data_IF_234495499553
#
_entry.id   IF_234495499553
#
_cell.length_a   1.000
_cell.length_b   1.000
_cell.length_c   1.000
_cell.angle_alpha   90.00
_cell.angle_beta   90.00
_cell.angle_gamma   90.00
#
_symmetry.space_group_name_H-M   'P 1'
#
loop_
_entity.id
_entity.type
_entity.pdbx_description
1 polymer ?
#
# COMPACT_ATOMS: atom_id res chain seq x y z
N UNK A 1 -13.63 0.44 -16.67
CA UNK A 1 -12.19 0.94 -17.02
C UNK A 1 -12.57 1.67 -18.12
N UNK A 2 -12.75 1.72 -18.93
CA UNK A 2 -13.62 2.51 -20.08
C UNK A 2 -13.32 3.95 -19.26
N UNK A 3 -14.43 4.19 -18.75
CA UNK A 3 -14.16 5.65 -17.92
C UNK A 3 -13.03 6.27 -17.29
N UNK A 4 -12.28 5.70 -16.76
CA UNK A 4 -10.63 5.97 -16.22
C UNK A 4 -9.46 5.94 -17.34
N UNK A 5 -10.28 5.23 -19.06
CA UNK A 5 -9.69 5.68 -19.90
C UNK A 5 -9.54 7.33 -20.63
N UNK A 6 -10.82 7.13 -20.91
CA UNK A 6 -11.51 8.42 -21.28
C UNK A 6 -11.38 9.44 -19.99
N UNK A 7 -11.67 9.53 -19.15
CA UNK A 7 -10.95 10.45 -17.90
C UNK A 7 -9.35 11.31 -17.91
N UNK A 8 -9.33 12.45 -18.31
CA UNK A 8 -8.02 13.16 -18.43
C UNK A 8 -7.17 13.01 -17.12
N UNK A 9 -7.80 12.90 -15.57
CA UNK A 9 -7.45 12.94 -14.90
C UNK A 9 -7.94 11.80 -13.79
N UNK A 10 -7.65 11.14 -13.71
CA UNK A 10 -8.60 10.10 -12.76
C UNK A 10 -7.10 9.14 -12.02
N UNK A 11 -7.94 8.75 -10.72
CA UNK A 11 -6.92 7.50 -9.95
C UNK A 11 -7.77 6.74 -9.73
N UNK A 12 -7.19 5.28 -10.16
CA UNK A 12 -7.69 4.05 -9.95
C UNK A 12 -7.48 3.18 -8.65
N UNK A 13 -7.90 2.57 -7.83
CA UNK A 13 -7.88 2.15 -6.95
C UNK A 13 -7.73 0.52 -7.36
N UNK A 14 -6.57 -0.29 -7.11
CA UNK A 14 -7.16 -1.85 -7.86
C UNK A 14 -6.33 -2.79 -6.48
N UNK A 15 -6.37 -3.68 -6.20
CA UNK A 15 -5.86 -5.09 -6.19
C UNK A 15 -4.80 -5.87 -7.07
N UNK A 16 -4.37 -6.94 -6.59
CA UNK A 16 -3.33 -7.62 -7.60
C UNK A 16 -4.54 -8.38 -8.72
N UNK A 17 -5.94 -8.50 -8.85
CA UNK A 17 -6.97 -8.78 -9.72
C UNK A 17 -6.60 -8.01 -10.98
N UNK A 18 -5.99 -7.01 -11.27
CA UNK A 18 -6.21 -5.66 -11.98
C UNK A 18 -4.62 -5.80 -12.44
N UNK A 19 -3.69 -6.17 -11.85
CA UNK A 19 -2.44 -6.58 -12.08
C UNK A 19 -2.15 -7.44 -13.64
N UNK A 20 -2.64 -8.20 -13.89
CA UNK A 20 -2.24 -8.70 -14.81
C UNK A 20 -3.70 -8.50 -16.17
N UNK A 21 -3.41 -8.88 -17.37
CA UNK A 21 -4.37 -9.06 -18.46
C UNK A 21 -5.34 -8.12 -18.96
N UNK A 22 -5.21 -6.57 -18.34
CA UNK A 22 -5.56 -5.15 -18.33
C UNK A 22 -4.74 -4.48 -19.25
N UNK A 23 -5.33 -4.10 -20.48
CA UNK A 23 -4.47 -2.87 -21.12
C UNK A 23 -5.18 -1.78 -21.02
N UNK A 24 -4.11 -1.16 -19.83
CA UNK A 24 -4.37 0.03 -19.52
C UNK A 24 -2.58 0.36 -19.97
N UNK A 25 -2.34 1.29 -21.26
CA UNK A 25 -1.37 1.62 -21.18
C UNK A 25 -1.50 3.00 -20.50
N UNK A 26 -0.02 3.99 -21.08
CA UNK A 26 0.21 5.75 -20.73
C UNK A 26 -0.51 6.27 -19.07
N UNK A 27 0.01 5.06 -18.13
CA UNK A 27 -0.21 5.45 -16.81
C UNK A 27 0.77 6.30 -16.15
N UNK A 28 0.59 7.57 -15.92
CA UNK A 28 1.79 8.61 -15.42
C UNK A 28 2.36 7.97 -14.14
N UNK A 29 1.33 7.25 -13.08
CA UNK A 29 1.90 6.94 -12.11
C UNK A 29 1.21 5.71 -11.57
N UNK A 30 2.19 4.82 -11.38
CA UNK A 30 1.52 3.58 -10.83
C UNK A 30 2.21 3.49 -8.88
N UNK A 31 1.36 3.53 -8.12
CA UNK A 31 1.24 4.13 -6.80
C UNK A 31 1.03 2.54 -6.20
N UNK A 32 1.93 1.82 -5.17
CA UNK A 32 1.39 0.59 -4.64
C UNK A 32 2.21 1.03 -3.22
N UNK A 33 0.70 0.73 -2.50
CA UNK A 33 0.33 1.08 -1.07
C UNK A 33 1.29 -0.05 -0.44
N UNK A 34 1.18 -0.88 -0.54
CA UNK A 34 1.96 -2.10 0.23
C UNK A 34 2.82 -3.01 -1.13
N UNK A 35 3.78 -3.84 -0.80
CA UNK A 35 4.32 -4.43 -1.46
C UNK A 35 3.20 -5.82 -1.63
N UNK A 36 3.56 -6.72 -3.06
CA UNK A 36 2.20 -7.78 -3.60
C UNK A 36 2.83 -8.91 -3.02
N UNK A 37 1.91 -9.91 -2.87
CA UNK A 37 1.83 -11.17 -2.35
C UNK A 37 2.80 -11.96 -2.55
N UNK A 38 3.43 -12.10 -4.03
CA UNK A 38 4.56 -12.60 -4.92
C UNK A 38 5.47 -11.29 -5.64
N UNK A 39 6.55 -12.07 -5.32
CA UNK A 39 7.80 -10.82 -5.52
C UNK A 39 7.83 -10.82 -7.32
N UNK A 40 7.21 -11.54 -8.36
CA UNK A 40 7.08 -11.20 -9.34
C UNK A 40 5.41 -10.16 -9.91
N UNK A 41 4.55 -10.19 -9.21
CA UNK A 41 3.66 -9.09 -9.36
C UNK A 41 3.88 -7.86 -8.99
N UNK A 42 5.00 -7.55 -8.31
CA UNK A 42 5.88 -5.90 -8.51
C UNK A 42 6.32 -6.23 -9.91
N UNK A 43 7.01 -6.39 -10.53
CA UNK A 43 7.24 -6.15 -12.13
C UNK A 43 6.11 -6.26 -13.01
N UNK A 44 4.65 -6.81 -12.34
CA UNK A 44 3.51 -6.71 -13.27
C UNK A 44 2.95 -5.23 -13.09
N UNK A 45 2.84 -5.31 -11.96
CA UNK A 45 2.51 -3.89 -11.46
C UNK A 45 3.20 -2.50 -11.96
N UNK A 46 4.46 -2.70 -11.49
CA UNK A 46 5.27 -1.30 -12.15
C UNK A 46 4.99 -1.60 -13.69
N UNK A 47 5.43 -2.51 -14.30
CA UNK A 47 4.90 -2.54 -15.77
C UNK A 47 3.93 -1.61 -16.00
N UNK A 48 3.08 -1.62 -15.63
CA UNK A 48 1.58 -0.60 -16.09
C UNK A 48 1.75 0.96 -16.17
N UNK A 49 3.07 1.66 -15.27
CA UNK A 49 3.85 2.48 -15.77
C UNK A 49 3.95 2.81 -17.53
N UNK A 50 4.89 2.02 -17.71
CA UNK A 50 5.39 1.35 -18.80
C UNK A 50 6.80 1.92 -19.09
N UNK A 51 7.03 2.71 -19.89
CA UNK A 51 8.36 3.39 -20.01
C UNK A 51 8.98 4.61 -19.94
N UNK A 52 7.64 5.48 -20.13
CA UNK A 52 7.78 7.01 -19.79
C UNK A 52 6.94 7.14 -18.30
N UNK A 53 6.10 6.24 -17.97
CA UNK A 53 5.87 6.35 -16.51
C UNK A 53 6.63 6.13 -15.35
N UNK A 54 6.10 6.33 -14.00
CA UNK A 54 6.55 6.01 -12.54
C UNK A 54 5.89 5.24 -12.18
N UNK A 55 7.00 4.43 -11.24
CA UNK A 55 6.31 3.65 -10.17
C UNK A 55 7.12 3.44 -8.87
N UNK A 56 6.41 3.78 -7.60
CA UNK A 56 6.24 3.96 -6.37
C UNK A 56 5.61 2.88 -5.83
N UNK A 57 6.64 2.76 -4.80
CA UNK A 57 6.45 1.75 -4.00
C UNK A 57 6.38 2.50 -2.52
N UNK A 58 5.71 2.14 -1.76
CA UNK A 58 5.75 2.44 0.16
C UNK A 58 6.46 1.41 1.09
N UNK A 59 7.21 1.61 1.17
CA UNK A 59 7.99 0.95 2.27
C UNK A 59 7.88 1.49 3.36
N UNK A 60 7.88 0.76 5.00
CA UNK A 60 7.93 1.04 6.37
C UNK A 60 9.19 0.70 6.27
N UNK A 61 10.13 1.52 7.60
CA UNK A 61 11.64 1.25 7.77
C UNK A 61 11.72 -0.79 8.27
N UNK A 62 10.68 -1.10 8.87
CA UNK A 62 10.28 -3.05 9.18
C UNK A 62 10.45 -3.42 8.19
N UNK A 63 10.11 -3.08 6.66
CA UNK A 63 9.91 -3.56 5.60
C UNK A 63 11.10 -3.35 4.49
N UNK A 64 12.31 -2.32 5.02
CA UNK A 64 13.45 -2.17 4.27
C UNK A 64 14.25 -3.60 3.79
N UNK A 65 14.50 -4.93 4.67
CA UNK A 65 14.98 -6.05 4.03
C UNK A 65 14.19 -6.52 2.53
N UNK A 66 12.94 -5.83 2.40
CA UNK A 66 12.25 -5.81 0.78
C UNK A 66 13.31 -5.53 -0.30
N UNK A 67 13.73 -4.50 0.05
CA UNK A 67 14.75 -3.62 -1.19
C UNK A 67 15.62 -4.32 -1.64
N UNK A 68 16.34 -5.40 -0.85
CA UNK A 68 17.64 -6.04 -1.23
C UNK A 68 16.75 -7.62 -1.69
N UNK A 69 15.63 -7.94 -0.95
CA UNK A 69 15.33 -8.73 -1.63
C UNK A 69 14.81 -9.02 -3.35
N UNK A 70 13.96 -7.96 -3.72
CA UNK A 70 13.80 -7.41 -4.82
C UNK A 70 15.20 -7.50 -6.38
N UNK A 71 15.75 -6.90 -5.59
CA UNK A 71 17.18 -6.91 -6.17
C UNK A 71 17.67 -8.47 -6.15
N UNK A 72 17.80 -9.04 -5.41
CA UNK A 72 18.57 -10.14 -5.46
C UNK A 72 17.59 -11.14 -6.29
N UNK A 73 16.10 -11.02 -6.08
CA UNK A 73 15.42 -12.54 -6.91
C UNK A 73 14.51 -11.37 -8.28
N UNK A 74 14.03 -10.08 -8.31
CA UNK A 74 13.55 -10.12 -9.59
C UNK A 74 14.57 -8.85 -10.49
N UNK A 75 16.02 -8.70 -9.77
CA UNK A 75 16.83 -7.90 -10.44
C UNK A 75 16.31 -6.25 -10.77
N UNK A 76 15.37 -5.77 -9.22
CA UNK A 76 15.07 -4.47 -9.15
C UNK A 76 15.98 -3.90 -8.44
N UNK A 77 16.92 -3.08 -8.86
CA UNK A 77 17.26 -2.00 -8.17
C UNK A 77 16.14 -0.92 -7.69
N UNK A 78 15.78 0.15 -6.46
CA UNK A 78 15.07 0.90 -6.05
C UNK A 78 15.95 1.51 -5.21
N UNK A 79 15.49 2.89 -5.79
CA UNK A 79 15.82 4.78 -5.48
C UNK A 79 15.02 4.87 -4.10
N UNK A 80 15.29 5.64 -3.44
CA UNK A 80 14.70 5.98 -2.42
C UNK A 80 14.14 7.60 -2.89
N UNK A 81 13.15 8.17 -2.78
CA UNK A 81 12.56 9.23 -3.80
C UNK A 81 12.07 9.78 -2.08
N UNK A 82 12.81 11.46 -2.18
CA UNK A 82 11.91 12.53 -0.78
C UNK A 82 10.77 13.05 -1.42
N UNK A 83 9.74 12.85 -0.89
CA UNK A 83 8.64 13.93 -1.29
C UNK A 83 8.18 15.13 -0.60
N UNK A 84 9.12 16.15 -1.24
CA UNK A 84 8.23 17.32 -0.02
C UNK A 84 7.07 17.86 0.02
N UNK A 85 6.92 17.85 1.07
CA UNK A 85 5.71 18.36 1.84
C UNK A 85 4.94 17.34 2.72
N UNK A 86 4.96 15.87 2.87
CA UNK A 86 4.82 15.10 3.77
C UNK A 86 5.71 15.86 5.02
N UNK A 87 4.85 16.26 5.78
CA UNK A 87 5.73 16.70 7.21
C UNK A 87 4.88 15.69 8.17
N UNK A 88 5.39 14.85 9.50
CA UNK A 88 5.04 14.49 10.16
C UNK A 88 3.88 15.07 11.19
N UNK A 89 3.53 16.55 11.38
CA UNK A 89 2.20 17.21 11.60
C UNK A 89 1.67 16.50 10.68
N UNK A 90 1.31 16.87 9.27
CA UNK A 90 0.43 16.61 8.66
C UNK A 90 -0.29 14.77 8.67
N UNK A 91 0.59 14.16 8.61
CA UNK A 91 0.14 13.08 8.90
C UNK A 91 -0.10 12.64 10.08
N UNK A 92 -0.13 13.47 11.77
CA UNK A 92 -0.87 13.24 12.50
C UNK A 92 -1.85 13.96 12.54
N UNK A 93 -2.58 15.38 12.10
CA UNK A 93 -3.73 15.49 11.41
C UNK A 93 -4.67 14.72 10.79
N UNK A 94 -4.03 14.16 9.72
CA UNK A 94 -5.05 12.93 9.17
C UNK A 94 -5.49 11.79 10.26
N UNK A 95 -4.70 11.67 10.72
CA UNK A 95 -4.64 10.33 11.69
C UNK A 95 -5.83 10.41 12.85
N UNK A 96 -6.05 11.77 12.87
CA UNK A 96 -6.68 12.39 14.33
C UNK A 96 -7.56 12.58 13.49
N UNK A 97 -7.87 13.22 11.90
CA UNK A 97 -9.26 13.26 11.42
C UNK A 97 -9.77 12.03 11.14
N UNK A 98 -9.16 11.06 11.11
CA UNK A 98 -9.75 9.21 10.55
C UNK A 98 -10.16 8.87 12.01
N UNK A 99 -9.22 9.47 12.86
CA UNK A 99 -10.08 8.62 14.49
C UNK A 99 -11.26 9.36 15.29
N UNK A 100 -11.34 10.58 14.84
CA UNK A 100 -12.40 11.56 15.14
C UNK A 100 -13.67 10.47 14.12
N UNK A 101 -13.54 10.69 13.06
CA UNK A 101 -14.52 10.15 12.06
C UNK A 101 -15.02 8.39 12.61
N UNK A 102 -14.00 8.10 13.00
CA UNK A 102 -14.42 6.60 13.64
C UNK A 102 -14.99 6.60 15.12
N UNK A 103 -14.76 7.87 15.56
CA UNK A 103 -14.75 7.97 17.06
C UNK A 103 -16.88 8.35 16.59
N UNK A 104 -16.88 9.43 15.96
CA UNK A 104 -18.55 9.58 15.76
C UNK A 104 -19.33 9.08 14.85
N UNK A 105 -19.03 8.07 14.15
CA UNK A 105 -19.45 7.17 13.02
C UNK A 105 -19.25 6.01 13.34
N UNK A 106 -19.66 5.09 13.82
CA UNK A 106 -20.30 3.35 14.24
C UNK A 106 -19.55 2.50 12.78
N UNK A 107 -19.85 3.21 11.54
CA UNK A 107 -20.03 2.58 9.99
C UNK A 107 -18.06 2.89 9.52
N UNK A 108 -17.46 3.84 10.10
CA UNK A 108 -16.43 4.36 9.78
C UNK A 108 -15.36 3.67 10.45
N UNK A 109 -15.78 3.36 12.12
CA UNK A 109 -15.09 2.41 12.85
C UNK A 109 -14.89 0.53 12.67
N UNK A 110 -16.19 0.57 11.74
CA UNK A 110 -16.37 -0.98 11.34
C UNK A 110 -15.66 -1.21 10.23
N UNK A 111 -15.50 -0.32 9.32
CA UNK A 111 -15.09 -0.38 7.78
C UNK A 111 -13.35 -0.07 8.32
N UNK A 112 -13.06 0.34 9.27
CA UNK A 112 -11.65 0.31 9.64
C UNK A 112 -11.26 -0.68 10.23
N UNK A 113 -11.66 -1.30 10.85
CA UNK A 113 -11.91 -2.46 11.75
C UNK A 113 -11.30 -3.87 10.60
N UNK A 114 -12.52 -3.79 10.35
CA UNK A 114 -12.56 -5.10 8.73
C UNK A 114 -11.00 -4.83 7.71
N UNK A 115 -10.83 -3.53 7.63
CA UNK A 115 -9.52 -3.11 6.63
C UNK A 115 -8.41 -3.45 6.88
N UNK A 116 -8.08 -2.81 8.39
CA UNK A 116 -7.24 -3.36 9.37
C UNK A 116 -7.13 -5.33 9.54
N UNK A 117 -7.99 -6.06 9.47
CA UNK A 117 -8.00 -7.50 9.68
C UNK A 117 -7.90 -7.65 8.61
N UNK A 118 -8.16 -7.74 7.09
CA UNK A 118 -7.78 -7.81 5.94
C UNK A 118 -6.28 -7.55 5.46
N UNK A 119 -5.99 -6.40 6.20
CA UNK A 119 -4.38 -6.05 6.07
C UNK A 119 -3.52 -6.97 6.56
N UNK A 120 -3.62 -7.12 7.85
CA UNK A 120 -3.20 -8.32 8.51
C UNK A 120 -2.99 -10.18 8.07
N UNK A 121 -4.13 -9.95 7.99
CA UNK A 121 -4.64 -11.20 7.37
C UNK A 121 -3.65 -11.75 5.62
N UNK A 122 -3.64 -10.48 4.87
CA UNK A 122 -2.75 -10.28 3.76
C UNK A 122 -1.52 -10.16 3.91
N UNK A 123 -0.77 -9.47 4.86
CA UNK A 123 0.44 -9.44 5.47
C UNK A 123 1.06 -10.75 5.89
N UNK A 124 0.02 -11.82 6.62
CA UNK A 124 0.25 -12.91 6.85
C UNK A 124 0.57 -13.67 5.91
N UNK A 125 -0.18 -13.91 4.98
CA UNK A 125 -0.03 -14.31 3.52
C UNK A 125 0.72 -14.52 2.75
N UNK A 126 1.93 -13.59 2.17
CA UNK A 126 2.97 -13.20 1.13
C UNK A 126 3.68 -14.25 1.52
N UNK A 127 4.49 -14.35 -0.28
CA UNK A 127 5.82 -15.37 -0.26
C UNK A 127 6.81 -14.40 0.56
N UNK A 128 6.93 -13.06 1.08
CA UNK A 128 8.08 -12.82 1.24
C UNK A 128 8.28 -12.63 3.05
N UNK A 129 7.32 -13.50 3.83
CA UNK A 129 7.55 -14.15 5.11
C UNK A 129 8.91 -13.84 5.57
N UNK A 130 10.04 -14.42 4.79
CA UNK A 130 11.62 -14.48 5.61
C UNK A 130 12.44 -13.23 5.65
N UNK A 131 11.51 -11.93 4.91
CA UNK A 131 11.95 -10.57 5.10
C UNK A 131 11.17 -9.57 5.67
N UNK A 132 10.05 -9.92 5.33
CA UNK A 132 8.61 -9.39 5.97
C UNK A 132 7.92 -9.93 7.12
N UNK A 133 8.27 -10.09 8.56
CA UNK A 133 7.56 -10.72 9.34
C UNK A 133 6.60 -9.69 10.18
N UNK A 134 5.41 -10.55 10.25
CA UNK A 134 3.89 -9.66 11.47
C UNK A 134 4.56 -9.41 12.48
N UNK A 135 5.57 -10.48 12.60
CA UNK A 135 6.27 -9.90 14.21
C UNK A 135 6.71 -8.70 14.22
N UNK A 136 7.69 -8.31 13.14
CA UNK A 136 8.73 -7.08 13.23
C UNK A 136 7.75 -6.04 12.66
N UNK A 137 6.37 -6.14 12.50
CA UNK A 137 5.28 -5.06 12.19
C UNK A 137 5.18 -4.01 13.44
N UNK A 138 4.80 -2.73 13.48
CA UNK A 138 4.01 -1.86 14.38
C UNK A 138 2.98 -2.16 14.61
N UNK A 139 2.50 -3.06 14.39
CA UNK A 139 0.87 -3.10 14.76
C UNK A 139 -0.13 -2.27 15.49
N UNK A 140 0.51 -1.52 16.72
CA UNK A 140 -0.26 -0.62 17.20
C UNK A 140 -0.25 0.79 16.53
N UNK A 141 1.03 1.22 16.02
CA UNK A 141 1.52 2.23 15.27
C UNK A 141 -0.04 2.14 13.50
N UNK A 142 0.01 0.60 12.76
CA UNK A 142 -0.59 0.23 12.41
C UNK A 142 -2.45 0.67 12.51
N UNK A 143 -2.76 -0.03 13.44
CA UNK A 143 -4.00 -0.05 13.84
C UNK A 143 -4.69 1.43 14.18
N UNK A 144 -3.95 2.10 14.55
CA UNK A 144 -3.92 3.35 14.96
C UNK A 144 -4.38 4.57 13.44
N UNK A 145 -3.37 4.45 12.43
CA UNK A 145 -3.39 4.75 11.28
C UNK A 145 -4.53 4.05 9.92
N UNK A 146 -5.09 3.07 10.48
CA UNK A 146 -6.60 2.39 10.20
C UNK A 146 -7.40 3.50 11.05
N UNK A 147 -7.44 3.91 12.14
CA UNK A 147 -8.16 5.27 12.65
C UNK A 147 -8.80 4.00 13.99
N UNK A 148 -8.85 3.34 14.22
CA UNK A 148 -8.64 2.10 15.46
C UNK A 148 -8.29 2.70 16.94
N UNK A 149 -9.02 3.10 17.64
CA UNK A 149 -9.25 3.49 19.02
C UNK A 149 -9.06 2.35 19.48
N UNK A 150 -9.52 1.60 19.35
CA UNK A 150 -9.24 -0.02 20.72
C UNK A 150 -8.78 -1.18 19.49
N UNK A 151 -8.32 -2.05 19.91
CA UNK A 151 -8.20 -3.10 19.41
C UNK A 151 -9.37 -3.80 19.20
N UNK A 152 -9.53 -4.83 18.15
CA UNK A 152 -10.81 -5.39 17.67
C UNK A 152 -10.18 -6.74 18.36
N UNK A 153 -11.47 -7.23 19.63
CA UNK A 153 -11.31 -8.84 19.73
C UNK A 153 -11.33 -9.97 18.74
N UNK A 154 -10.15 -10.24 18.54
CA UNK A 154 -9.83 -11.08 17.26
C UNK A 154 -10.34 -12.41 18.53
#
# INVERSE_FOLDING_TARGET
LDVFRSTKRAILFSTDVLARGIDVLDIDWVLQYDFPKLSKLYVHRSGRAGRIGKSLILLTNEESAYIQFLENQEKVVLEESEFGGLTTEKALKIKEKIQQMASEDRKFLELGTAAFVSFIESYNRHDTQIVCKVKDLDIVGLANSFGLIRFPKI
#
